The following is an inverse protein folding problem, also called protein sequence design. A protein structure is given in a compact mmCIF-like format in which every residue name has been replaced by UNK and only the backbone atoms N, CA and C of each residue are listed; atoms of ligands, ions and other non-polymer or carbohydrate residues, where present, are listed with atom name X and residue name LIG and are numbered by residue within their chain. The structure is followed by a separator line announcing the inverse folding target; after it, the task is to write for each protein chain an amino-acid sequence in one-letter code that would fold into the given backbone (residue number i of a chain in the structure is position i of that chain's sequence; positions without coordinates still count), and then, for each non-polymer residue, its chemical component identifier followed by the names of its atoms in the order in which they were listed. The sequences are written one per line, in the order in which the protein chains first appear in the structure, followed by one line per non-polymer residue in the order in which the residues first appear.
data_IF_463959294197
#
_entry.id   IF_463959294197
#
_cell.length_a   1.000
_cell.length_b   1.000
_cell.length_c   1.000
_cell.angle_alpha   90.00
_cell.angle_beta   90.00
_cell.angle_gamma   90.00
#
_symmetry.space_group_name_H-M   'P 1'
#
loop_
_entity.id
_entity.type
_entity.pdbx_description
1 polymer ?
#
# COMPACT_ATOMS: atom_id res chain seq x y z
N UNK A 1 -5.15 11.01 7.56
CA UNK A 1 -6.38 11.08 8.07
C UNK A 1 -7.67 10.89 7.10
N UNK A 2 -8.15 9.83 7.45
CA UNK A 2 -9.55 10.17 5.92
C UNK A 2 -11.08 10.15 7.36
N UNK A 3 -11.43 11.45 6.56
CA UNK A 3 -12.90 11.57 7.54
C UNK A 3 -12.84 11.54 9.17
N UNK A 4 -11.65 12.05 9.55
CA UNK A 4 -10.92 12.15 11.47
C UNK A 4 -10.95 10.80 11.78
N UNK A 5 -10.67 9.16 11.03
CA UNK A 5 -10.39 8.02 11.25
C UNK A 5 -8.51 7.93 10.94
N UNK A 6 -7.73 7.81 11.51
CA UNK A 6 -6.75 7.41 11.56
C UNK A 6 -6.72 5.49 10.72
N UNK A 7 -6.54 5.94 9.39
CA UNK A 7 -5.78 4.31 8.82
C UNK A 7 -4.71 3.96 9.36
N UNK A 8 -4.49 2.69 9.94
CA UNK A 8 -3.56 2.37 10.36
C UNK A 8 -2.90 1.24 9.41
N UNK A 9 -2.18 1.30 8.61
CA UNK A 9 -1.53 0.23 7.50
C UNK A 9 -0.38 -0.57 8.12
N UNK A 10 0.38 -0.63 8.49
CA UNK A 10 1.62 -1.40 8.90
C UNK A 10 2.44 -0.41 10.07
N UNK A 11 2.97 -0.99 10.72
CA UNK A 11 4.04 -0.60 11.84
C UNK A 11 5.46 0.05 10.55
N UNK A 12 5.81 -0.65 9.58
CA UNK A 12 6.93 0.08 8.84
C UNK A 12 6.70 0.79 8.55
N UNK A 13 5.46 1.81 7.75
CA UNK A 13 5.04 2.53 7.45
C UNK A 13 4.99 3.62 8.29
N UNK A 14 5.36 4.11 9.97
CA UNK A 14 4.95 4.46 10.86
C UNK A 14 5.91 5.81 10.39
N UNK A 15 5.66 7.34 10.36
CA UNK A 15 6.06 8.28 10.35
C UNK A 15 6.73 8.25 8.61
N UNK A 16 5.79 7.57 8.03
CA UNK A 16 6.20 7.90 6.34
C UNK A 16 5.13 8.67 5.51
N UNK A 17 5.37 9.16 4.34
CA UNK A 17 4.50 9.79 3.40
C UNK A 17 3.82 8.51 2.73
N UNK A 18 2.35 8.03 3.04
CA UNK A 18 1.66 6.76 2.35
C UNK A 18 0.86 7.44 1.27
N UNK A 19 0.68 7.56 0.29
CA UNK A 19 -0.29 8.06 -0.86
C UNK A 19 -1.87 7.38 -0.26
N UNK A 20 -3.22 8.09 -0.49
CA UNK A 20 -4.47 7.42 0.32
C UNK A 20 -5.14 7.95 -1.15
N UNK A 21 -5.79 7.39 -1.85
CA UNK A 21 -6.88 7.69 -3.18
C UNK A 21 -7.92 6.77 -3.07
N UNK A 22 -8.76 7.83 -3.17
CA UNK A 22 -10.37 7.07 -3.31
C UNK A 22 -10.38 6.43 -4.69
N UNK A 23 -11.03 5.01 -5.12
CA UNK A 23 -10.77 5.07 -6.28
C UNK A 23 -12.59 4.96 -6.45
N UNK A 24 -13.48 4.07 -5.25
CA UNK A 24 -14.46 3.59 -5.57
C UNK A 24 -15.18 4.06 -4.13
N UNK A 25 -16.36 3.83 -4.26
CA UNK A 25 -17.03 4.17 -2.80
C UNK A 25 -16.34 3.06 -2.02
N UNK A 26 -16.27 3.55 -0.81
CA UNK A 26 -15.72 2.54 0.29
C UNK A 26 -14.43 2.08 0.35
N UNK A 27 -13.91 2.04 -1.00
CA UNK A 27 -12.47 1.80 -1.45
C UNK A 27 -11.16 2.83 -2.02
N UNK A 28 -10.05 2.39 -1.18
CA UNK A 28 -8.99 3.29 -1.35
C UNK A 28 -7.81 2.81 -2.02
N UNK A 29 -7.13 3.31 -2.85
CA UNK A 29 -5.71 2.60 -3.65
C UNK A 29 -4.80 3.12 -2.39
N UNK A 30 -4.31 2.36 -1.80
CA UNK A 30 -2.68 3.14 -1.02
C UNK A 30 -1.98 2.66 -1.71
N UNK A 31 -0.73 3.83 -2.03
CA UNK A 31 0.30 3.82 -2.53
C UNK A 31 1.16 4.28 -1.33
N UNK A 32 2.71 3.69 -1.68
CA UNK A 32 4.27 4.27 -0.93
C UNK A 32 4.75 4.28 -2.30
N UNK A 33 5.56 5.28 -2.26
CA UNK A 33 6.63 6.12 -3.41
C UNK A 33 5.58 5.94 -4.57
N UNK A 34 6.23 5.32 -5.37
CA UNK A 34 6.11 5.14 -6.60
C UNK A 34 5.50 3.31 -7.42
N UNK A 35 4.96 3.05 -5.67
CA UNK A 35 4.55 1.71 -6.00
C UNK A 35 3.12 1.40 -5.23
N UNK A 36 2.06 0.88 -5.66
CA UNK A 36 0.67 0.43 -5.04
C UNK A 36 0.81 -0.71 -4.80
N UNK A 37 0.48 -0.36 -3.14
CA UNK A 37 0.56 -1.49 -1.90
C UNK A 37 -0.90 -2.46 -2.20
N UNK A 38 -2.17 -1.60 -2.35
CA UNK A 38 -2.95 -2.40 -2.57
C UNK A 38 -4.26 -1.32 -2.38
N UNK A 39 -5.62 -2.20 -2.22
CA UNK A 39 -6.85 -1.30 -1.66
C UNK A 39 -7.45 -1.62 -0.27
N UNK A 40 -7.83 -0.38 0.17
CA UNK A 40 -8.07 -0.36 1.82
C UNK A 40 -9.78 -0.23 1.40
N UNK A 41 -10.57 -1.00 2.31
CA UNK A 41 -11.55 -0.88 2.45
C UNK A 41 -12.01 -0.70 3.81
N UNK A 42 -12.81 0.85 3.96
CA UNK A 42 -13.20 1.13 4.91
C UNK A 42 -14.28 0.88 5.94
N UNK A 43 -14.72 0.08 5.46
CA UNK A 43 -16.43 -0.21 5.68
C UNK A 43 -15.71 -1.91 6.49
N UNK A 44 -14.51 -2.77 6.00
CA UNK A 44 -14.26 -3.79 6.34
C UNK A 44 -12.91 -3.95 7.29
N UNK A 45 -12.16 -2.28 6.97
CA UNK A 45 -11.14 -1.92 7.48
C UNK A 45 -10.09 -2.77 7.09
N UNK A 46 -10.19 -3.65 5.98
CA UNK A 46 -9.25 -4.77 5.60
C UNK A 46 -8.34 -4.14 4.40
N UNK A 47 -6.70 -4.29 4.49
CA UNK A 47 -6.00 -3.70 2.82
C UNK A 47 -6.16 -4.96 2.54
N UNK A 48 -6.39 -5.01 1.35
CA UNK A 48 -5.91 -6.28 -0.03
C UNK A 48 -5.15 -5.36 -0.81
N UNK A 49 -3.82 -6.81 -0.28
CA UNK A 49 -3.01 -6.12 -1.07
C UNK A 49 -2.65 -6.38 -2.80
N UNK A 50 -2.30 -5.87 -3.26
CA UNK A 50 -1.95 -6.17 -4.70
C UNK A 50 -0.42 -6.92 -4.60
N UNK A 51 -0.99 -7.61 -5.82
CA UNK A 51 0.52 -8.32 -6.51
C UNK A 51 1.57 -7.30 -6.13
N UNK A 52 3.04 -7.97 -5.78
CA UNK A 52 3.87 -7.71 -4.69
C UNK A 52 4.56 -6.57 -5.94
N UNK A 53 4.91 -5.46 -6.13
CA UNK A 53 5.52 -4.33 -6.57
C UNK A 53 7.03 -4.42 -6.60
N UNK A 54 7.65 -5.15 -5.67
CA UNK A 54 8.81 -5.88 -5.36
C UNK A 54 9.04 -7.37 -5.91
N UNK A 55 8.38 -7.39 -6.74
CA UNK A 55 7.94 -9.20 -6.99
C UNK A 55 9.32 -9.64 -7.65
N UNK A 56 10.24 -10.53 -7.89
CA UNK A 56 11.89 -11.35 -7.66
C UNK A 56 12.21 -10.68 -9.07
N UNK A 57 13.05 -9.48 -8.78
CA UNK A 57 13.73 -8.70 -9.55
C UNK A 57 14.91 -9.62 -8.85
N UNK A 58 15.55 -10.64 -9.09
CA UNK A 58 16.61 -11.09 -9.03
C UNK A 58 17.66 -10.93 -10.46
N UNK A 59 17.98 -9.79 -10.35
CA UNK A 59 19.54 -9.50 -10.65
C UNK A 59 19.92 -10.68 -10.61
N UNK A 60 20.82 -10.89 -11.76
CA UNK A 60 22.09 -12.06 -11.89
C UNK A 60 22.77 -12.05 -11.18
N UNK A 61 22.92 -13.04 -10.64
CA UNK A 61 24.68 -12.95 -10.05
C UNK A 61 25.97 -12.96 -10.53
N UNK A 62 26.52 -11.99 -10.09
CA UNK A 62 27.71 -11.91 -10.87
C UNK A 62 28.10 -12.65 -11.24
N UNK A 63 28.94 -13.12 -12.33
CA UNK A 63 29.54 -14.70 -12.90
C UNK A 63 30.73 -14.31 -12.26
N UNK A 64 31.32 -15.29 -11.13
CA UNK A 64 32.63 -15.87 -10.66
C UNK A 64 33.52 -16.05 -12.00
#
# INVERSE_FOLDING_TARGET
CFNRQKINLSQVFAGQTVGIKQTDDHIWLVSFMDYDLGYFDDETCRLEPLPSPFGPKVLPMSPV
#
